data_IF_294824719566
#
_entry.id   IF_294824719566
#
_cell.length_a   1.000
_cell.length_b   1.000
_cell.length_c   1.000
_cell.angle_alpha   90.00
_cell.angle_beta   90.00
_cell.angle_gamma   90.00
#
_symmetry.space_group_name_H-M   'P 1'
#
loop_
_entity.id
_entity.type
_entity.pdbx_description
1 polymer ?
#
# COMPACT_ATOMS: atom_id res chain seq x y z
N UNK A 1 -56.12 -18.61 64.60
CA UNK A 1 -54.68 -18.02 63.67
C UNK A 1 -55.10 -17.08 62.80
N UNK A 2 -54.48 -15.77 62.54
CA UNK A 2 -54.91 -14.52 62.10
C UNK A 2 -53.85 -14.64 60.63
N UNK A 3 -54.28 -14.72 59.15
CA UNK A 3 -52.97 -14.49 58.36
C UNK A 3 -53.09 -13.25 58.04
N UNK A 4 -52.57 -12.66 58.34
CA UNK A 4 -51.95 -11.33 57.67
C UNK A 4 -51.76 -11.11 55.80
N UNK A 5 -52.46 -10.64 55.26
CA UNK A 5 -51.53 -10.76 53.54
C UNK A 5 -50.90 -9.23 53.29
N UNK A 6 -49.83 -9.35 53.37
CA UNK A 6 -48.83 -8.52 52.75
C UNK A 6 -49.34 -7.72 51.36
N UNK A 7 -50.17 -6.62 51.27
CA UNK A 7 -49.65 -5.93 49.65
C UNK A 7 -48.33 -5.73 48.84
N UNK A 8 -47.98 -6.25 47.60
CA UNK A 8 -46.82 -6.31 46.95
C UNK A 8 -46.83 -5.79 45.83
N UNK A 9 -46.51 -4.31 46.45
CA UNK A 9 -46.38 -3.41 45.59
C UNK A 9 -45.70 -3.33 44.35
N UNK A 10 -45.94 -3.67 42.80
CA UNK A 10 -45.07 -3.94 41.60
C UNK A 10 -44.95 -2.28 41.62
N UNK A 11 -43.31 -1.87 41.61
CA UNK A 11 -43.01 -0.65 41.18
C UNK A 11 -42.56 -1.16 39.12
N UNK A 12 -43.50 -0.22 38.61
CA UNK A 12 -43.19 -0.22 37.01
C UNK A 12 -41.84 0.49 37.18
N UNK A 13 -40.63 0.42 36.60
CA UNK A 13 -39.67 1.13 36.50
C UNK A 13 -39.47 1.09 34.41
N UNK A 14 -39.95 2.38 34.35
CA UNK A 14 -39.98 2.37 32.87
C UNK A 14 -39.02 2.94 32.36
N UNK A 15 -38.36 1.79 31.64
CA UNK A 15 -36.88 1.64 31.25
C UNK A 15 -37.16 3.26 30.08
N UNK A 16 -37.04 4.06 29.70
CA UNK A 16 -37.19 5.07 28.84
C UNK A 16 -35.87 5.02 27.72
N UNK A 17 -36.04 3.82 26.85
CA UNK A 17 -34.42 3.69 25.78
C UNK A 17 -34.59 5.14 25.13
N UNK A 18 -34.15 5.75 25.36
CA UNK A 18 -33.33 6.66 24.52
C UNK A 18 -32.84 6.53 22.87
N UNK A 19 -33.55 6.28 22.09
CA UNK A 19 -33.08 6.25 20.75
C UNK A 19 -32.60 7.25 20.17
N UNK A 20 -30.85 7.49 20.11
CA UNK A 20 -30.33 8.18 19.03
C UNK A 20 -30.85 8.42 17.91
N UNK A 21 -31.61 9.42 18.12
CA UNK A 21 -32.04 9.57 15.96
C UNK A 21 -30.56 10.17 15.63
N UNK A 22 -30.43 9.85 13.89
CA UNK A 22 -29.94 10.22 12.99
C UNK A 22 -29.51 12.09 13.77
N UNK A 23 -28.19 12.37 13.58
CA UNK A 23 -27.87 13.70 13.60
C UNK A 23 -28.89 14.57 12.80
N UNK A 24 -29.54 15.51 13.43
CA UNK A 24 -30.13 16.72 13.11
C UNK A 24 -29.44 17.80 12.24
N UNK A 25 -28.26 17.46 11.63
CA UNK A 25 -27.17 18.72 11.37
C UNK A 25 -27.97 19.49 9.73
N UNK A 26 -28.28 20.63 9.91
CA UNK A 26 -28.75 21.29 9.44
C UNK A 26 -27.73 22.90 9.10
N UNK A 27 -27.92 23.38 8.08
CA UNK A 27 -27.09 24.49 7.68
C UNK A 27 -28.07 25.68 7.26
N UNK A 28 -28.63 26.81 8.20
CA UNK A 28 -29.09 27.67 7.34
C UNK A 28 -28.10 28.62 6.20
N UNK A 29 -28.07 28.34 5.09
CA UNK A 29 -27.42 28.83 3.84
C UNK A 29 -27.22 30.11 3.51
N UNK A 30 -29.24 30.73 4.18
CA UNK A 30 -28.70 32.48 3.94
C UNK A 30 -28.13 33.41 4.75
N UNK A 31 -27.54 32.42 5.38
CA UNK A 31 -26.70 33.31 6.32
C UNK A 31 -25.31 33.24 6.06
N UNK A 32 -24.88 33.08 4.73
CA UNK A 32 -23.62 32.92 4.16
C UNK A 32 -23.65 33.64 2.93
N UNK A 33 -22.62 34.03 2.29
CA UNK A 33 -21.94 34.70 1.59
C UNK A 33 -20.96 33.63 0.55
N UNK A 34 -20.66 33.12 0.99
CA UNK A 34 -19.42 31.93 0.57
C UNK A 34 -19.49 30.85 0.65
N UNK A 35 -18.89 29.63 0.18
CA UNK A 35 -18.74 28.25 -0.29
C UNK A 35 -17.29 27.85 -0.71
N UNK A 36 -16.62 26.83 0.51
CA UNK A 36 -16.15 25.89 -0.31
C UNK A 36 -16.65 24.51 -0.44
N UNK A 37 -15.70 23.82 -1.32
CA UNK A 37 -16.21 22.51 -2.33
C UNK A 37 -15.62 21.50 -1.98
N UNK A 38 -16.19 20.38 -1.36
CA UNK A 38 -15.21 18.81 -1.35
C UNK A 38 -15.90 17.71 -1.96
N UNK A 39 -14.94 16.68 -2.73
CA UNK A 39 -15.51 15.62 -3.28
C UNK A 39 -14.32 14.52 -2.37
N UNK A 40 -15.26 14.37 -1.80
CA UNK A 40 -14.25 13.51 0.00
C UNK A 40 -14.94 12.17 -0.09
N UNK A 41 -13.88 11.28 0.46
CA UNK A 41 -14.25 9.91 0.91
C UNK A 41 -14.32 10.05 2.45
N UNK A 42 -14.90 9.10 2.82
CA UNK A 42 -15.54 9.05 4.77
C UNK A 42 -14.74 8.12 4.93
N UNK A 43 -13.78 7.59 5.52
CA UNK A 43 -13.23 6.33 6.36
C UNK A 43 -13.40 7.05 8.11
N UNK A 44 -13.61 5.24 8.27
CA UNK A 44 -13.77 5.34 10.16
C UNK A 44 -12.48 3.89 10.23
N UNK A 45 -11.73 3.63 10.96
CA UNK A 45 -11.02 2.92 11.24
C UNK A 45 -10.09 2.53 9.81
N UNK A 46 -9.66 2.52 9.09
CA UNK A 46 -9.21 2.72 7.54
C UNK A 46 -10.54 1.96 6.66
N UNK A 47 -11.83 1.67 7.39
CA UNK A 47 -12.99 1.33 6.02
C UNK A 47 -13.41 2.37 5.70
N UNK A 48 -13.89 2.14 4.30
CA UNK A 48 -14.63 3.25 4.16
C UNK A 48 -16.23 3.48 4.17
N UNK A 49 -16.74 4.47 4.54
CA UNK A 49 -18.50 4.23 5.20
C UNK A 49 -19.29 4.12 3.49
N UNK A 50 -19.76 3.82 3.34
CA UNK A 50 -20.79 3.32 2.09
C UNK A 50 -22.09 2.99 2.45
N UNK A 51 -22.52 3.24 3.24
CA UNK A 51 -24.25 3.08 4.03
C UNK A 51 -24.93 4.65 3.28
N UNK A 52 -26.04 3.82 2.68
CA UNK A 52 -26.87 5.00 2.25
C UNK A 52 -27.54 6.53 3.07
N UNK A 53 -27.44 6.39 4.74
CA UNK A 53 -27.36 7.33 5.40
C UNK A 53 -25.88 7.53 6.22
N UNK A 54 -25.60 6.93 5.83
CA UNK A 54 -24.18 7.34 6.15
C UNK A 54 -24.20 9.20 6.10
N UNK A 55 -23.44 9.96 7.09
CA UNK A 55 -23.20 11.30 6.29
C UNK A 55 -21.92 11.91 7.03
N UNK A 56 -21.66 13.09 6.41
CA UNK A 56 -20.56 13.85 6.78
C UNK A 56 -21.06 15.37 7.32
N UNK A 57 -20.87 16.32 8.39
CA UNK A 57 -20.67 17.64 8.49
C UNK A 57 -19.76 18.22 9.04
N UNK A 58 -19.06 18.99 7.88
CA UNK A 58 -18.71 20.03 8.89
C UNK A 58 -18.92 21.73 9.70
N UNK A 59 -18.31 21.75 10.54
CA UNK A 59 -18.79 22.93 11.93
C UNK A 59 -17.51 23.96 12.06
N UNK A 60 -17.94 25.02 12.42
CA UNK A 60 -16.95 26.14 12.81
C UNK A 60 -17.57 26.09 14.25
N UNK A 61 -17.00 25.56 15.29
CA UNK A 61 -16.97 25.55 16.52
C UNK A 61 -18.80 24.40 16.84
N UNK A 62 -19.81 24.76 17.28
CA UNK A 62 -20.65 23.66 16.88
C UNK A 62 -21.97 24.01 15.85
N UNK A 63 -21.71 24.74 15.12
CA UNK A 63 -22.36 25.51 14.38
C UNK A 63 -22.41 24.47 13.10
N UNK A 64 -23.19 24.01 12.06
CA UNK A 64 -22.95 23.52 11.18
C UNK A 64 -22.79 24.29 9.50
N UNK A 65 -21.78 24.03 9.15
CA UNK A 65 -21.63 24.86 8.27
C UNK A 65 -21.45 24.17 6.79
N UNK A 66 -21.86 22.83 6.79
CA UNK A 66 -22.10 22.12 5.55
C UNK A 66 -22.61 20.38 6.34
N UNK A 67 -23.26 19.69 5.20
CA UNK A 67 -23.68 18.53 5.83
C UNK A 67 -24.01 17.63 4.36
N UNK A 68 -23.82 16.74 4.12
CA UNK A 68 -23.33 15.82 2.92
C UNK A 68 -23.90 14.32 3.49
N UNK A 69 -24.40 13.81 2.74
CA UNK A 69 -24.67 12.22 2.24
C UNK A 69 -23.37 11.65 1.55
N UNK A 70 -23.62 9.82 1.29
CA UNK A 70 -23.01 9.61 0.32
C UNK A 70 -23.30 9.24 -1.25
N UNK A 71 -22.59 9.54 -2.15
CA UNK A 71 -23.63 9.17 -3.36
C UNK A 71 -22.44 8.08 -3.90
N UNK A 72 -23.31 7.13 -4.65
CA UNK A 72 -22.20 6.11 -5.58
C UNK A 72 -21.98 6.35 -6.90
N UNK A 73 -20.96 6.51 -6.98
CA UNK A 73 -19.92 6.91 -8.61
C UNK A 73 -19.68 5.86 -9.47
N UNK A 74 -20.46 5.47 -10.41
CA UNK A 74 -20.86 4.12 -10.95
C UNK A 74 -19.05 3.78 -11.77
N UNK A 75 -18.37 4.53 -12.04
CA UNK A 75 -17.51 4.77 -13.40
C UNK A 75 -15.94 4.73 -12.17
N UNK A 76 -16.51 4.96 -11.02
CA UNK A 76 -14.85 4.73 -9.92
C UNK A 76 -15.31 3.49 -8.83
N UNK A 77 -16.26 2.77 -8.99
CA UNK A 77 -16.99 1.51 -8.03
C UNK A 77 -16.29 1.89 -6.37
N UNK A 78 -17.45 3.34 -6.02
CA UNK A 78 -16.74 3.76 -5.01
C UNK A 78 -17.50 5.08 -4.62
N UNK A 79 -18.10 5.49 -3.30
CA UNK A 79 -18.93 6.42 -2.54
C UNK A 79 -18.23 7.79 -2.50
N UNK A 80 -19.08 8.76 -2.72
CA UNK A 80 -18.22 10.01 -2.19
C UNK A 80 -19.43 10.97 -1.55
N UNK A 81 -18.53 11.70 -0.57
CA UNK A 81 -19.26 12.77 -0.35
C UNK A 81 -18.88 14.15 -1.03
N UNK A 82 -20.21 14.66 -1.76
CA UNK A 82 -19.99 16.14 -2.57
C UNK A 82 -20.58 16.95 -1.12
N UNK A 83 -19.26 17.59 -0.82
CA UNK A 83 -19.86 18.89 0.95
C UNK A 83 -19.69 19.96 0.19
N UNK A 84 -20.28 20.85 0.22
CA UNK A 84 -20.33 22.20 0.05
C UNK A 84 -20.44 22.75 1.72
N UNK A 85 -19.85 23.43 2.02
CA UNK A 85 -19.54 24.48 3.17
C UNK A 85 -19.71 25.82 2.94
N UNK A 86 -20.23 26.66 4.18
CA UNK A 86 -20.92 27.92 3.99
C UNK A 86 -19.90 28.80 5.17
N UNK A 87 -19.48 29.80 4.65
CA UNK A 87 -19.23 30.80 5.70
C UNK A 87 -18.96 32.24 5.33
N UNK A 88 -18.69 33.27 5.73
CA UNK A 88 -18.07 34.56 5.70
C UNK A 88 -17.10 34.77 5.89
N UNK A 89 -16.45 34.16 6.73
CA UNK A 89 -14.94 34.36 7.15
C UNK A 89 -13.75 33.48 6.15
N UNK A 90 -12.72 34.21 5.79
CA UNK A 90 -11.38 33.63 5.24
C UNK A 90 -11.10 32.77 6.32
N UNK A 91 -10.47 32.04 6.39
CA UNK A 91 -9.62 31.44 7.14
C UNK A 91 -10.30 30.57 8.10
N UNK A 92 -11.26 31.04 8.68
CA UNK A 92 -11.74 30.37 9.70
C UNK A 92 -11.43 28.59 9.60
N UNK A 93 -11.45 28.26 11.17
CA UNK A 93 -11.49 26.67 11.06
C UNK A 93 -12.57 25.80 11.16
N UNK A 94 -12.66 25.00 10.02
CA UNK A 94 -13.53 23.73 10.37
C UNK A 94 -12.91 22.57 10.48
N UNK A 95 -14.16 21.96 11.37
CA UNK A 95 -13.99 20.57 11.81
C UNK A 95 -15.34 19.56 11.15
N UNK A 96 -14.39 18.26 11.13
CA UNK A 96 -16.00 17.46 10.75
C UNK A 96 -16.13 16.18 11.45
N UNK A 97 -17.59 16.37 11.27
CA UNK A 97 -18.25 15.11 12.18
C UNK A 97 -18.78 13.29 11.31
N UNK A 98 -18.23 12.73 11.40
CA UNK A 98 -18.90 11.38 10.55
C UNK A 98 -19.67 10.86 11.51
N UNK A 99 -21.06 10.31 10.65
CA UNK A 99 -22.17 9.48 11.49
C UNK A 99 -21.92 8.25 10.29
N UNK A 100 -21.88 7.06 10.98
CA UNK A 100 -21.98 5.90 10.49
C UNK A 100 -23.15 5.76 11.02
N UNK A 101 -24.34 5.15 9.89
CA UNK A 101 -25.63 4.76 10.44
C UNK A 101 -25.68 3.42 11.09
N UNK A 102 -24.67 2.43 10.31
CA UNK A 102 -24.78 1.38 11.08
C UNK A 102 -24.62 0.56 12.65
N UNK A 103 -23.72 1.76 13.19
CA UNK A 103 -23.18 1.68 14.19
C UNK A 103 -24.31 3.17 15.15
N UNK A 104 -24.63 3.61 14.50
CA UNK A 104 -25.32 4.72 15.26
C UNK A 104 -24.63 5.25 16.05
N UNK A 105 -23.64 5.94 15.47
CA UNK A 105 -22.08 6.81 15.83
C UNK A 105 -21.87 7.30 15.45
N UNK A 106 -21.83 8.56 16.53
CA UNK A 106 -21.23 10.48 15.52
C UNK A 106 -19.35 9.94 16.24
N UNK A 107 -18.74 10.34 14.96
CA UNK A 107 -17.21 10.18 15.18
C UNK A 107 -16.53 11.45 15.00
N UNK A 108 -16.06 12.35 16.03
CA UNK A 108 -15.16 13.31 15.64
C UNK A 108 -14.07 13.47 14.82
N UNK A 109 -14.00 13.89 13.72
CA UNK A 109 -12.55 13.60 13.03
C UNK A 109 -11.39 14.75 13.43
N UNK A 110 -10.26 14.62 13.98
CA UNK A 110 -9.27 15.47 14.71
C UNK A 110 -8.63 16.31 13.30
N UNK A 111 -8.80 15.65 12.02
CA UNK A 111 -8.18 16.50 10.71
C UNK A 111 -9.27 17.59 10.91
N UNK A 112 -9.15 18.76 10.53
CA UNK A 112 -9.39 20.41 10.06
C UNK A 112 -8.70 20.73 8.84
N UNK A 113 -9.54 22.43 8.67
CA UNK A 113 -8.99 22.79 7.35
C UNK A 113 -8.95 23.97 7.68
N UNK A 114 -8.40 24.97 7.46
CA UNK A 114 -9.21 26.93 7.08
C UNK A 114 -10.10 26.77 5.99
N UNK A 115 -11.41 27.25 6.38
CA UNK A 115 -12.18 27.94 5.23
C UNK A 115 -10.97 28.41 4.03
N UNK A 116 -11.63 28.24 3.06
CA UNK A 116 -10.96 29.02 1.62
C UNK A 116 -12.25 29.68 0.85
N UNK A 117 -12.53 30.83 0.58
CA UNK A 117 -13.85 31.13 -0.49
C UNK A 117 -13.52 30.49 -1.88
N UNK A 118 -14.74 30.14 -2.28
CA UNK A 118 -14.52 29.56 -3.54
C UNK A 118 -13.20 28.65 -3.71
N UNK A 119 -13.10 27.55 -2.76
CA UNK A 119 -11.82 26.45 -2.92
C UNK A 119 -12.88 25.38 -3.48
N UNK A 120 -11.96 24.89 -4.30
CA UNK A 120 -12.49 23.47 -4.24
C UNK A 120 -11.42 22.41 -4.21
N UNK A 121 -11.62 21.10 -3.29
CA UNK A 121 -10.80 20.61 -2.99
C UNK A 121 -11.49 18.74 -3.36
N UNK A 122 -10.48 17.85 -3.70
CA UNK A 122 -10.35 16.67 -4.08
C UNK A 122 -11.51 16.69 -5.59
N UNK A 123 -11.65 15.55 -5.67
CA UNK A 123 -11.86 15.06 -7.14
C UNK A 123 -12.25 13.78 -7.22
N UNK A 124 -12.97 13.06 -8.54
CA UNK A 124 -12.67 11.32 -8.64
C UNK A 124 -11.84 10.32 -8.60
N UNK A 125 -10.61 10.91 -8.44
CA UNK A 125 -9.53 10.46 -8.82
C UNK A 125 -8.27 10.50 -7.36
N UNK A 126 -8.30 11.95 -6.83
CA UNK A 126 -8.38 12.09 -5.90
C UNK A 126 -8.69 12.61 -4.70
N UNK A 127 -9.58 12.10 -3.78
CA UNK A 127 -10.47 12.65 -3.23
C UNK A 127 -10.04 12.98 -1.90
N UNK A 128 -10.53 14.12 -1.08
CA UNK A 128 -10.20 14.91 -0.05
C UNK A 128 -10.70 13.83 1.17
N UNK A 129 -9.75 13.24 1.71
CA UNK A 129 -9.86 12.29 3.00
C UNK A 129 -10.00 13.03 3.92
N UNK A 130 -11.57 12.54 4.34
CA UNK A 130 -12.28 12.66 5.71
C UNK A 130 -11.91 11.11 6.26
N UNK A 131 -11.05 11.25 7.40
CA UNK A 131 -10.92 9.83 8.06
C UNK A 131 -10.54 10.17 9.54
N UNK A 132 -11.25 9.38 10.06
CA UNK A 132 -10.55 9.09 11.95
C UNK A 132 -10.30 7.61 12.05
N UNK A 133 -8.69 7.23 12.70
CA UNK A 133 -7.66 7.71 12.60
C UNK A 133 -7.47 8.48 11.00
N UNK A 134 -6.49 9.32 10.70
CA UNK A 134 -5.97 10.19 10.03
C UNK A 134 -5.54 8.64 8.64
N UNK A 135 -5.27 8.45 7.79
CA UNK A 135 -4.78 7.64 6.61
C UNK A 135 -3.57 8.54 6.65
N UNK A 136 -2.57 7.23 5.84
CA UNK A 136 -1.27 7.34 5.50
C UNK A 136 -1.32 8.70 4.03
N UNK A 137 -0.47 9.32 4.37
CA UNK A 137 -0.12 10.15 3.23
C UNK A 137 0.97 9.87 2.06
N UNK A 138 1.70 8.48 3.11
CA UNK A 138 2.82 7.81 2.11
C UNK A 138 2.51 7.01 0.37
N UNK A 139 2.60 8.14 -0.11
CA UNK A 139 3.10 6.95 -1.49
C UNK A 139 4.18 6.46 -2.17
N UNK A 140 4.69 5.31 -1.80
CA UNK A 140 5.87 4.68 -1.81
C UNK A 140 5.70 3.17 -2.80
N UNK A 141 6.50 3.18 -3.39
CA UNK A 141 6.77 1.59 -3.65
C UNK A 141 7.82 0.83 -3.33
N UNK A 142 7.55 0.27 -2.33
CA UNK A 142 8.59 -0.61 -1.43
C UNK A 142 9.31 -1.20 -1.95
N UNK A 143 8.77 -2.17 -2.88
CA UNK A 143 9.50 -3.04 -3.36
C UNK A 143 8.91 -3.85 -4.37
N UNK A 144 9.68 -4.00 -5.54
CA UNK A 144 8.91 -4.62 -7.20
C UNK A 144 10.11 -5.25 -7.53
N UNK A 145 9.76 -7.04 -8.06
CA UNK A 145 10.42 -7.92 -8.52
C UNK A 145 9.25 -8.50 -9.51
N UNK A 146 9.80 -9.73 -9.97
CA UNK A 146 8.88 -10.26 -11.22
C UNK A 146 9.11 -12.04 -9.91
N UNK A 147 7.44 -12.30 -10.43
CA UNK A 147 7.60 -13.77 -9.61
C UNK A 147 8.12 -15.04 -10.68
N UNK A 148 8.89 -15.81 -10.07
CA UNK A 148 9.95 -17.20 -10.66
C UNK A 148 10.62 -16.22 -11.20
N UNK A 149 11.22 -15.23 -11.66
CA UNK A 149 12.33 -14.89 -12.45
C UNK A 149 13.20 -13.71 -11.46
N UNK A 150 14.07 -14.23 -11.16
CA UNK A 150 15.14 -13.45 -10.57
C UNK A 150 15.80 -12.53 -11.15
N UNK A 151 16.08 -11.45 -10.19
CA UNK A 151 16.87 -10.37 -11.00
C UNK A 151 18.53 -10.60 -10.62
N UNK A 152 19.32 -10.39 -11.49
CA UNK A 152 20.71 -9.97 -10.87
C UNK A 152 21.14 -8.63 -10.71
N UNK A 153 20.34 -7.45 -11.11
CA UNK A 153 20.76 -6.34 -10.15
C UNK A 153 19.13 -5.71 -10.52
N UNK A 154 18.98 -4.82 -9.05
CA UNK A 154 18.00 -3.92 -9.54
C UNK A 154 18.38 -2.33 -8.69
N UNK A 155 18.22 -1.03 -9.28
CA UNK A 155 19.07 -0.01 -9.30
C UNK A 155 17.75 0.97 -9.06
N UNK A 156 17.17 1.61 -8.01
CA UNK A 156 16.71 2.40 -7.79
C UNK A 156 16.96 4.09 -7.93
N UNK A 157 17.04 5.02 -8.76
CA UNK A 157 17.40 6.17 -8.92
C UNK A 157 15.98 7.24 -9.38
N UNK A 158 15.61 7.46 -7.63
CA UNK A 158 14.45 8.45 -7.60
C UNK A 158 13.25 7.59 -8.13
N UNK A 159 12.14 8.10 -8.76
CA UNK A 159 11.41 6.58 -9.17
C UNK A 159 11.24 6.29 -10.45
N UNK A 160 12.50 5.87 -10.63
CA UNK A 160 13.03 5.24 -11.57
C UNK A 160 13.53 3.74 -11.46
N UNK A 161 12.71 2.79 -11.45
CA UNK A 161 13.49 1.30 -11.36
C UNK A 161 13.88 0.58 -12.64
N UNK A 162 15.28 0.41 -12.48
CA UNK A 162 15.61 -0.11 -13.44
C UNK A 162 15.98 -2.06 -13.49
N UNK A 163 15.63 -2.69 -13.57
CA UNK A 163 16.09 -3.90 -13.43
C UNK A 163 16.53 -5.01 -14.69
N UNK A 164 17.66 -5.53 -13.92
CA UNK A 164 18.56 -6.56 -14.83
C UNK A 164 18.00 -7.93 -14.60
N UNK A 165 17.65 -8.75 -16.12
CA UNK A 165 17.34 -10.37 -15.98
C UNK A 165 17.77 -10.70 -16.93
N UNK A 166 18.01 -12.57 -16.62
CA UNK A 166 19.40 -12.88 -17.47
C UNK A 166 18.23 -13.34 -18.85
N UNK A 167 19.14 -13.00 -19.88
CA UNK A 167 18.82 -13.52 -21.29
C UNK A 167 17.66 -14.77 -21.14
N UNK A 168 17.67 -15.05 -20.09
CA UNK A 168 16.94 -16.85 -20.54
C UNK A 168 15.49 -16.50 -20.25
N UNK A 169 15.04 -15.47 -19.71
CA UNK A 169 13.69 -15.24 -19.28
C UNK A 169 13.01 -13.84 -20.54
N UNK A 170 12.09 -13.93 -20.72
CA UNK A 170 11.03 -13.06 -21.84
C UNK A 170 10.93 -12.07 -20.99
N UNK A 171 10.79 -10.68 -21.50
CA UNK A 171 10.62 -9.27 -20.99
C UNK A 171 8.86 -9.72 -21.69
N UNK A 172 8.17 -10.10 -22.20
CA UNK A 172 7.31 -10.03 -23.12
C UNK A 172 5.94 -10.52 -21.75
N UNK A 173 6.41 -11.62 -20.77
CA UNK A 173 5.12 -12.08 -20.14
C UNK A 173 6.25 -11.86 -18.47
N UNK A 174 6.19 -10.81 -18.02
CA UNK A 174 6.42 -10.97 -16.54
C UNK A 174 5.38 -10.62 -15.63
N UNK A 175 5.56 -11.52 -14.40
CA UNK A 175 4.13 -11.38 -13.27
C UNK A 175 4.80 -10.68 -12.25
N UNK A 176 4.69 -9.05 -12.45
CA UNK A 176 5.14 -8.29 -11.13
C UNK A 176 4.62 -8.50 -9.68
N UNK A 177 5.36 -8.28 -8.57
CA UNK A 177 4.83 -8.39 -7.30
C UNK A 177 5.56 -7.41 -6.74
N UNK A 178 5.07 -6.81 -6.14
CA UNK A 178 5.48 -5.39 -5.61
C UNK A 178 4.98 -5.13 -4.08
N UNK A 179 5.29 -4.63 -3.10
CA UNK A 179 4.94 -4.05 -1.85
C UNK A 179 4.67 -2.27 -1.52
N UNK A 180 3.73 -1.82 -1.49
CA UNK A 180 3.56 -0.48 -1.32
C UNK A 180 3.80 -0.18 0.24
N UNK A 181 3.23 1.65 0.71
CA UNK A 181 3.12 1.71 1.64
C UNK A 181 1.81 1.44 2.26
N UNK A 182 1.39 1.73 3.22
CA UNK A 182 0.39 1.19 4.03
C UNK A 182 -0.68 1.63 3.43
N UNK A 183 -1.75 0.88 3.11
CA UNK A 183 -2.78 1.22 2.73
C UNK A 183 -2.51 1.78 0.96
N UNK A 184 -1.25 2.46 0.14
CA UNK A 184 -1.70 2.83 -0.80
C UNK A 184 -1.39 1.60 -1.94
N UNK A 185 -2.33 2.35 -3.12
CA UNK A 185 -2.47 1.56 -4.47
C UNK A 185 -1.75 1.99 -5.66
N UNK A 186 -1.54 0.97 -6.54
CA UNK A 186 -0.80 1.12 -8.02
C UNK A 186 -1.67 0.93 -8.92
N UNK A 187 -1.28 1.82 -10.02
CA UNK A 187 -2.38 1.53 -10.99
C UNK A 187 -1.74 1.88 -12.17
N UNK A 188 -2.00 0.94 -13.19
CA UNK A 188 -1.29 1.30 -14.86
C UNK A 188 -2.45 1.93 -15.43
N UNK A 189 -2.03 2.66 -16.09
CA UNK A 189 -3.14 3.46 -17.15
C UNK A 189 -4.51 3.47 -16.50
N UNK A 190 -4.21 4.42 -15.18
CA UNK A 190 -5.85 4.32 -14.23
C UNK A 190 -6.67 2.89 -13.87
N UNK A 191 -6.10 1.62 -14.22
CA UNK A 191 -6.53 0.46 -13.81
C UNK A 191 -5.62 -0.06 -12.53
N UNK A 192 -6.13 -0.45 -11.60
CA UNK A 192 -5.88 -0.73 -10.15
C UNK A 192 -4.75 -2.11 -10.63
N UNK A 193 -3.98 -2.38 -9.74
CA UNK A 193 -3.11 -3.46 -9.96
C UNK A 193 -3.20 -4.34 -8.66
N UNK A 194 -3.07 -5.44 -9.17
CA UNK A 194 -3.05 -6.79 -8.08
C UNK A 194 -1.60 -7.40 -8.07
N UNK A 195 -0.77 -7.47 -7.07
CA UNK A 195 0.68 -8.01 -6.85
C UNK A 195 0.67 -9.67 -7.56
N UNK A 196 1.33 -9.66 -7.95
CA UNK A 196 1.32 -11.24 -8.60
C UNK A 196 -0.16 -12.03 -9.54
N UNK A 197 -0.89 -11.09 -9.55
CA UNK A 197 -1.98 -11.83 -10.60
C UNK A 197 -1.91 -11.43 -11.58
N UNK A 198 -1.19 -10.09 -12.35
CA UNK A 198 -1.17 -10.06 -13.82
C UNK A 198 0.23 -10.62 -14.57
N UNK A 199 0.25 -10.84 -15.80
CA UNK A 199 1.11 -10.40 -16.30
C UNK A 199 1.25 -9.66 -17.34
N UNK A 200 2.53 -9.74 -17.45
CA UNK A 200 2.83 -7.86 -18.09
C UNK A 200 4.14 -7.77 -19.31
N UNK A 201 4.06 -7.25 -20.52
CA UNK A 201 5.29 -6.90 -21.46
C UNK A 201 5.66 -5.66 -20.86
N UNK A 202 7.12 -5.83 -20.54
CA UNK A 202 8.06 -5.06 -20.25
C UNK A 202 9.62 -4.87 -21.43
N UNK A 203 9.19 -5.14 -22.45
CA UNK A 203 9.99 -5.05 -23.43
C UNK A 203 10.08 -3.72 -23.68
N UNK A 204 9.51 -2.80 -23.01
CA UNK A 204 9.82 -1.30 -23.00
C UNK A 204 9.45 -0.55 -21.85
N UNK A 205 9.60 0.85 -21.84
CA UNK A 205 9.43 0.94 -20.09
C UNK A 205 7.78 1.15 -20.13
N UNK A 206 7.29 0.41 -18.20
CA UNK A 206 6.15 0.76 -17.97
C UNK A 206 5.79 2.21 -16.77
N UNK A 207 4.84 2.84 -17.01
CA UNK A 207 5.01 3.48 -15.51
C UNK A 207 3.56 2.88 -14.77
N UNK A 208 3.70 3.41 -13.54
CA UNK A 208 2.72 2.95 -12.47
C UNK A 208 2.83 4.09 -12.08
N UNK A 209 1.87 4.50 -11.41
CA UNK A 209 0.76 5.56 -10.31
C UNK A 209 0.65 4.82 -9.11
N UNK A 210 1.70 4.95 -8.15
CA UNK A 210 1.45 4.69 -6.87
C UNK A 210 0.69 6.15 -6.35
N UNK A 211 -0.75 5.92 -5.72
CA UNK A 211 -1.72 6.44 -4.97
C UNK A 211 -1.76 6.06 -3.59
N UNK A 212 -1.23 7.57 -2.54
CA UNK A 212 -1.22 7.18 -0.66
C UNK A 212 -2.92 7.12 -0.30
N UNK A 213 -2.66 6.28 0.49
CA UNK A 213 -3.80 5.47 1.24
C UNK A 213 -5.03 6.70 1.30
N UNK A 214 -4.72 8.36 1.67
CA UNK A 214 -5.58 9.15 1.77
C UNK A 214 -5.87 10.06 0.97
N UNK A 215 -5.15 8.75 -0.30
CA UNK A 215 -5.37 9.76 -1.81
C UNK A 215 -4.70 11.57 -1.91
N UNK A 216 -4.37 11.97 -1.39
CA UNK A 216 -3.64 13.31 -1.54
C UNK A 216 -1.66 13.45 -2.30
N UNK A 217 -1.70 12.54 -1.90
CA UNK A 217 0.06 12.07 -2.74
C UNK A 217 -0.36 11.10 -3.46
N UNK A 218 0.57 11.27 -4.83
CA UNK A 218 0.62 11.07 -6.38
C UNK A 218 2.04 10.54 -6.38
N UNK A 219 2.76 9.63 -7.24
CA UNK A 219 3.70 9.16 -8.14
C UNK A 219 4.22 8.23 -8.43
N UNK A 220 4.54 8.76 -9.68
CA UNK A 220 4.77 7.76 -10.68
C UNK A 220 6.42 7.61 -11.20
N UNK A 221 5.99 5.59 -11.17
CA UNK A 221 7.04 5.20 -11.03
C UNK A 221 7.75 4.42 -12.98
N UNK A 222 8.81 4.46 -12.95
CA UNK A 222 8.79 4.17 -14.60
C UNK A 222 9.82 2.86 -13.93
N UNK A 223 9.08 1.42 -14.54
CA UNK A 223 9.62 0.42 -14.82
C UNK A 223 10.94 0.11 -16.22
N UNK A 224 11.74 -0.13 -15.66
CA UNK A 224 12.88 -0.68 -17.00
C UNK A 224 13.20 -2.00 -16.76
N UNK A 225 12.72 -2.76 -17.99
CA UNK A 225 13.39 -4.28 -18.28
C UNK A 225 14.78 -4.10 -19.00
N UNK A 226 15.82 -4.67 -18.42
CA UNK A 226 16.86 -4.93 -19.42
C UNK A 226 17.19 -6.42 -18.95
N UNK A 227 17.83 -6.88 -20.23
CA UNK A 227 18.24 -8.34 -20.47
C UNK A 227 19.95 -8.06 -20.35
N UNK A 228 20.20 -9.21 -19.38
CA UNK A 228 21.69 -9.47 -19.04
C UNK A 228 22.25 -10.80 -19.73
N UNK A 229 23.02 -10.74 -21.26
CA UNK A 229 23.53 -11.60 -22.21
C UNK A 229 24.54 -12.50 -21.14
N UNK A 230 24.98 -14.00 -21.06
CA UNK A 230 25.43 -14.36 -20.69
C UNK A 230 25.76 -14.77 -18.81
N UNK A 231 24.87 -13.78 -18.57
CA UNK A 231 24.52 -13.91 -17.05
C UNK A 231 24.65 -14.87 -16.19
N UNK A 232 25.78 -15.10 -15.11
CA UNK A 232 25.81 -16.43 -14.59
C UNK A 232 24.53 -16.31 -13.65
N UNK A 233 23.96 -18.19 -13.79
CA UNK A 233 22.90 -18.03 -12.91
C UNK A 233 23.87 -18.94 -11.04
N UNK A 234 23.20 -18.45 -10.11
CA UNK A 234 24.28 -18.67 -8.90
C UNK A 234 23.53 -19.57 -8.30
N UNK A 235 24.00 -20.95 -7.57
CA UNK A 235 22.85 -21.77 -6.67
C UNK A 235 23.25 -22.16 -5.51
N UNK A 236 22.89 -22.83 -4.46
CA UNK A 236 23.45 -22.53 -3.54
C UNK A 236 22.98 -24.24 -2.82
N UNK A 237 23.62 -24.92 -2.09
CA UNK A 237 23.08 -26.46 -1.43
C UNK A 237 23.72 -26.18 -0.03
N UNK A 238 23.06 -25.72 1.13
CA UNK A 238 22.80 -25.60 2.43
C UNK A 238 23.52 -27.04 2.97
N UNK A 239 24.68 -26.70 4.28
CA UNK A 239 25.27 -28.26 4.56
C UNK A 239 24.27 -28.46 5.54
N UNK A 240 24.72 -29.42 6.08
CA UNK A 240 24.33 -30.53 7.02
C UNK A 240 25.23 -31.38 7.95
N UNK A 241 24.78 -31.87 9.18
CA UNK A 241 25.33 -32.39 9.73
C UNK A 241 26.71 -34.00 9.20
N UNK A 242 26.60 -34.25 8.39
CA UNK A 242 26.84 -35.36 7.73
C UNK A 242 27.31 -34.96 6.20
N UNK A 243 27.07 -33.69 5.51
CA UNK A 243 27.89 -33.53 4.30
C UNK A 243 28.12 -32.01 4.48
N UNK A 244 29.41 -31.28 3.68
CA UNK A 244 29.26 -29.67 3.64
C UNK A 244 28.15 -29.92 2.33
N UNK A 245 28.42 -28.11 2.08
CA UNK A 245 27.33 -27.37 1.12
C UNK A 245 28.42 -27.78 0.26
N UNK A 246 27.87 -27.17 -1.06
CA UNK A 246 27.78 -26.44 -2.56
C UNK A 246 27.53 -25.63 -3.22
N UNK A 247 28.22 -24.86 -3.83
CA UNK A 247 28.10 -23.53 -4.84
C UNK A 247 28.26 -24.20 -6.10
N UNK A 248 27.16 -23.65 -6.89
CA UNK A 248 27.11 -24.20 -8.45
C UNK A 248 27.34 -22.66 -8.93
N UNK A 249 28.01 -22.23 -10.07
CA UNK A 249 27.95 -21.38 -10.55
C UNK A 249 27.56 -22.15 -11.90
N UNK A 250 26.39 -21.20 -13.26
CA UNK A 250 25.94 -22.06 -14.05
C UNK A 250 26.21 -20.74 -14.98
N UNK A 251 27.25 -20.69 -16.05
CA UNK A 251 27.22 -19.81 -17.35
C UNK A 251 27.47 -20.63 -18.50
N UNK A 252 27.42 -19.49 -19.56
CA UNK A 252 27.42 -19.70 -20.92
C UNK A 252 29.45 -19.14 -21.52
N UNK A 253 29.68 -18.37 -20.48
CA UNK A 253 31.21 -17.80 -20.87
C UNK A 253 32.04 -19.33 -20.54
N UNK A 254 32.49 -20.39 -21.43
CA UNK A 254 33.11 -21.09 -21.17
C UNK A 254 34.62 -20.65 -20.94
N UNK A 255 35.26 -21.30 -20.52
CA UNK A 255 37.00 -20.68 -20.08
C UNK A 255 37.16 -19.87 -19.15
N UNK A 256 35.65 -18.87 -18.69
CA UNK A 256 35.54 -18.30 -18.00
C UNK A 256 36.45 -18.81 -16.24
N UNK A 257 36.87 -18.01 -15.44
CA UNK A 257 37.39 -18.48 -13.70
C UNK A 257 36.28 -17.82 -13.15
N UNK A 258 35.60 -18.65 -12.38
CA UNK A 258 34.78 -18.20 -11.30
C UNK A 258 35.58 -18.17 -9.90
N UNK A 259 35.59 -17.30 -9.06
CA UNK A 259 36.25 -16.96 -7.92
C UNK A 259 35.58 -17.00 -6.80
N UNK A 260 35.91 -17.88 -5.38
CA UNK A 260 35.10 -17.94 -4.54
C UNK A 260 35.66 -17.16 -3.24
N UNK A 261 35.57 -16.20 -2.67
CA UNK A 261 35.77 -15.37 -2.03
C UNK A 261 35.45 -15.85 -0.39
N UNK A 262 35.91 -15.49 0.43
CA UNK A 262 36.04 -15.69 2.06
C UNK A 262 36.64 -14.73 2.83
N UNK A 263 35.97 -13.70 3.61
CA UNK A 263 36.85 -12.45 4.36
C UNK A 263 37.85 -12.01 4.02
N UNK A 264 37.44 -11.17 2.78
CA UNK A 264 38.37 -10.50 1.44
C UNK A 264 39.26 -11.71 0.98
N UNK A 265 39.58 -12.92 1.04
CA UNK A 265 40.95 -13.74 0.16
C UNK A 265 39.77 -14.79 -0.39
N UNK A 266 40.21 -14.86 -1.82
CA UNK A 266 40.31 -15.63 -2.57
C UNK A 266 40.59 -17.06 -2.20
N UNK A 267 39.29 -18.15 -1.69
CA UNK A 267 39.42 -19.43 -1.36
C UNK A 267 39.40 -20.41 -2.28
N UNK A 268 38.97 -20.20 -3.38
CA UNK A 268 38.74 -21.27 -4.67
C UNK A 268 38.48 -20.39 -5.79
N UNK A 269 39.07 -21.37 -6.96
CA UNK A 269 38.81 -20.95 -7.92
C UNK A 269 38.65 -22.23 -9.06
N UNK A 270 37.66 -22.01 -9.86
CA UNK A 270 37.11 -22.84 -10.96
C UNK A 270 36.98 -22.48 -12.32
N UNK A 271 37.20 -22.93 -13.34
CA UNK A 271 37.04 -22.46 -14.78
C UNK A 271 35.25 -23.02 -15.53
N UNK A 272 34.43 -22.10 -15.65
CA UNK A 272 33.45 -22.92 -16.24
C UNK A 272 33.61 -23.45 -17.61
N UNK A 273 33.24 -25.38 -17.33
CA UNK A 273 33.61 -26.27 -17.82
C UNK A 273 32.02 -27.16 -18.20
N UNK A 274 31.91 -27.44 -19.33
CA UNK A 274 30.50 -27.73 -19.67
C UNK A 274 29.26 -26.85 -19.17
N UNK A 275 29.34 -25.65 -19.23
CA UNK A 275 27.90 -24.57 -18.73
C UNK A 275 28.46 -24.12 -17.58
N UNK A 276 29.30 -24.77 -16.56
CA UNK A 276 29.57 -24.31 -15.02
C UNK A 276 30.67 -24.54 -14.33
N UNK A 277 30.67 -23.66 -13.03
CA UNK A 277 31.53 -24.44 -12.44
C UNK A 277 31.41 -24.96 -11.09
N UNK A 278 31.36 -25.81 -10.27
CA UNK A 278 31.20 -26.40 -9.19
C UNK A 278 32.00 -26.31 -7.90
N UNK A 279 31.47 -25.42 -6.96
CA UNK A 279 32.67 -25.91 -5.71
C UNK A 279 32.20 -27.06 -4.71
N UNK A 280 32.64 -28.02 -4.70
CA UNK A 280 31.73 -29.11 -3.92
C UNK A 280 32.54 -28.61 -2.15
N UNK A 281 31.66 -29.61 -1.62
CA UNK A 281 32.75 -29.32 0.14
C UNK A 281 32.79 -27.89 0.50
N UNK A 282 31.51 -27.05 0.37
CA UNK A 282 31.61 -25.37 0.79
C UNK A 282 31.32 -25.58 2.55
N UNK A 283 32.60 -25.23 3.18
CA UNK A 283 31.96 -25.29 4.43
C UNK A 283 30.77 -24.35 5.16
N UNK A 284 30.16 -24.26 6.20
CA UNK A 284 29.57 -22.77 7.01
C UNK A 284 30.05 -21.40 6.75
N UNK A 285 29.56 -20.59 6.29
CA UNK A 285 29.81 -19.37 6.20
C UNK A 285 29.36 -18.75 4.99
N UNK A 286 30.17 -16.91 5.03
CA UNK A 286 29.35 -16.33 3.98
C UNK A 286 30.56 -15.90 2.95
N UNK A 287 30.29 -16.07 1.38
CA UNK A 287 30.89 -16.55 0.13
C UNK A 287 30.50 -15.36 -0.62
N UNK A 288 31.48 -15.38 -1.44
CA UNK A 288 31.20 -14.18 -2.74
C UNK A 288 31.65 -14.83 -3.81
N UNK A 289 31.06 -15.74 -4.72
CA UNK A 289 31.02 -16.21 -5.76
C UNK A 289 31.23 -14.47 -7.24
N UNK A 290 32.43 -14.76 -7.65
CA UNK A 290 32.57 -13.89 -8.75
C UNK A 290 33.04 -14.43 -10.24
N UNK A 291 32.52 -14.37 -11.37
CA UNK A 291 32.50 -14.25 -12.95
C UNK A 291 33.00 -13.23 -13.68
N UNK A 292 34.33 -13.06 -13.92
CA UNK A 292 34.10 -11.57 -14.51
C UNK A 292 33.87 -10.04 -13.47
N UNK A 293 32.57 -9.38 -13.86
CA UNK A 293 32.41 -8.44 -13.32
C UNK A 293 31.37 -8.85 -12.24
N UNK A 294 30.59 -9.96 -12.53
CA UNK A 294 29.47 -10.45 -11.53
C UNK A 294 30.04 -10.67 -10.15
N UNK A 295 29.34 -10.40 -9.42
CA UNK A 295 29.46 -10.31 -8.56
C UNK A 295 28.15 -11.71 -6.82
N UNK A 296 28.51 -12.46 -6.27
CA UNK A 296 26.85 -12.85 -5.64
C UNK A 296 27.68 -12.99 -3.95
N UNK A 297 27.10 -12.70 -3.32
CA UNK A 297 27.44 -12.96 -2.10
C UNK A 297 26.43 -14.35 -1.64
N UNK A 298 26.66 -15.18 -1.04
CA UNK A 298 25.86 -16.79 -0.77
C UNK A 298 26.52 -16.91 0.67
N UNK A 299 25.30 -17.35 0.79
CA UNK A 299 25.68 -17.91 2.82
C UNK A 299 25.31 -19.46 2.82
N UNK A 300 26.45 -19.70 3.16
CA UNK A 300 25.65 -21.29 3.56
C UNK A 300 25.51 -21.85 4.57
N UNK A 301 24.54 -22.17 5.36
CA UNK A 301 24.30 -22.28 6.87
C UNK A 301 23.99 -23.90 6.91
N UNK A 302 24.06 -24.39 8.29
CA UNK A 302 23.96 -25.57 8.53
C UNK A 302 22.65 -25.61 8.76
N UNK A 303 22.09 -26.89 7.97
CA UNK A 303 20.49 -27.18 8.26
C UNK A 303 20.42 -28.31 9.45
N UNK A 304 19.86 -28.05 10.63
CA UNK A 304 19.30 -29.06 10.95
C UNK A 304 18.58 -29.95 10.68
N UNK A 305 17.79 -31.38 10.93
CA UNK A 305 17.49 -32.22 10.29
C UNK A 305 15.67 -31.66 10.66
#
# INVERSE_FOLDING_TARGET
MYKKKLPFLIFFLSINSLFVSSPDWVVNENEFQHTMTLVAKLNLDGTQLIGPEDKVGAFVGEECRGVSGLTYVQSKNSYYAYLTIFSNTQGEKITFKLYDKAKNKITVVSKSIPFTINEHKGNLTQSYSIAEPALSKVAELVSFHFLQVPSISTVTLGEKIQIAISENFTRSALKPVFTLSKGAKIFEKGIEQKSGEMTKDFSTVVSYVVLSEDESEMKNYLIQVNLISNAALFYKKDAVCSAPGAIKVVSKQEGMAVQLWENGKEVSNKIVSNGMALFPEVGVGTYIASIGNERKVIEIKLKEK
#
